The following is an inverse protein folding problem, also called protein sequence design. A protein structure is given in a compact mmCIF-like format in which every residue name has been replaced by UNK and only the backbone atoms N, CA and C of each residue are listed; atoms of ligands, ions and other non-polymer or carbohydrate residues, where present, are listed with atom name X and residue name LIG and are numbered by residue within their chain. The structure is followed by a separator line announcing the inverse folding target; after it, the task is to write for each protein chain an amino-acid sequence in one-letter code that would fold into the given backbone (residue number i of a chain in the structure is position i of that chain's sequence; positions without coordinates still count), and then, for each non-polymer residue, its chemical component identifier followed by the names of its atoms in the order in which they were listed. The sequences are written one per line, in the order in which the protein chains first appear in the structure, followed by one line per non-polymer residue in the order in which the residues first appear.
data_IF_413330989552
#
_entry.id   IF_413330989552
#
_cell.length_a   1.000
_cell.length_b   1.000
_cell.length_c   1.000
_cell.angle_alpha   90.00
_cell.angle_beta   90.00
_cell.angle_gamma   90.00
#
_symmetry.space_group_name_H-M   'P 1'
#
loop_
_entity.id
_entity.type
_entity.pdbx_description
1 polymer ?
#
# COMPACT_ATOMS: atom_id res chain seq x y z
N UNK A 1 0.93 7.71 12.78
CA UNK A 1 -0.07 7.15 11.80
C UNK A 1 -1.26 7.95 11.31
N UNK A 2 -2.18 8.08 12.21
CA UNK A 2 -3.43 9.56 12.02
C UNK A 2 -3.14 10.52 11.36
N UNK A 3 -2.54 11.43 11.57
CA UNK A 3 -2.28 12.14 10.86
C UNK A 3 -1.71 12.58 9.55
N UNK A 4 -0.63 11.54 9.28
CA UNK A 4 0.18 10.77 8.45
C UNK A 4 -1.20 10.92 7.29
N UNK A 5 -2.17 9.82 7.36
CA UNK A 5 -3.10 8.96 6.80
C UNK A 5 -3.93 10.29 6.51
N UNK A 6 -4.57 10.92 7.29
CA UNK A 6 -5.77 11.58 7.17
C UNK A 6 -5.44 13.10 6.65
N UNK A 7 -4.15 13.75 6.25
CA UNK A 7 -3.43 14.79 6.13
C UNK A 7 -2.94 14.30 4.48
N UNK A 8 -1.63 13.37 4.51
CA UNK A 8 -0.72 12.92 3.37
C UNK A 8 -1.51 12.09 2.12
N UNK A 9 -2.50 11.42 2.36
CA UNK A 9 -2.88 10.38 1.49
C UNK A 9 -3.79 11.30 0.46
N UNK A 10 -4.20 11.60 0.69
CA UNK A 10 -5.55 12.61 -0.35
C UNK A 10 -5.27 14.33 -0.59
N UNK A 11 -3.88 14.57 -0.09
CA UNK A 11 -3.66 16.02 -0.53
C UNK A 11 -3.72 16.18 -2.05
N UNK A 12 -3.95 17.52 -1.88
CA UNK A 12 -3.70 18.14 -3.64
C UNK A 12 -2.60 17.91 -3.91
N UNK A 13 -1.72 18.39 -3.19
CA UNK A 13 -0.14 18.01 -4.03
C UNK A 13 0.28 16.74 -3.94
N UNK A 14 1.07 16.65 -5.11
CA UNK A 14 1.62 15.77 -5.42
C UNK A 14 2.54 14.84 -4.57
N UNK A 15 3.28 16.24 -4.33
CA UNK A 15 4.61 16.34 -3.68
C UNK A 15 4.81 15.56 -1.99
N UNK A 16 3.56 16.44 -1.53
CA UNK A 16 2.87 15.71 -0.34
C UNK A 16 2.63 14.35 0.24
N UNK A 17 1.85 13.88 -1.44
CA UNK A 17 1.29 12.73 -0.97
C UNK A 17 2.58 11.21 -1.65
N UNK A 18 3.85 12.19 -2.38
CA UNK A 18 5.06 11.56 -2.29
C UNK A 18 5.66 11.25 -0.86
N UNK A 19 5.76 11.92 -0.70
CA UNK A 19 6.45 12.14 0.43
C UNK A 19 5.23 11.18 1.59
N UNK A 20 4.36 11.00 2.16
CA UNK A 20 3.78 10.49 2.87
C UNK A 20 4.23 9.00 1.95
N UNK A 21 3.97 8.60 0.93
CA UNK A 21 4.09 6.85 0.46
C UNK A 21 5.72 6.37 1.19
N UNK A 22 6.57 7.43 0.87
CA UNK A 22 8.01 6.98 1.41
C UNK A 22 7.72 7.03 2.31
N UNK A 23 7.65 7.86 3.44
CA UNK A 23 7.29 7.66 4.43
C UNK A 23 6.71 6.66 5.31
N UNK A 24 5.88 6.19 4.12
CA UNK A 24 4.96 4.43 5.10
C UNK A 24 5.51 3.74 4.09
N UNK A 25 6.61 3.37 2.90
CA UNK A 25 7.35 2.53 2.41
C UNK A 25 8.83 2.12 4.37
N UNK A 26 9.44 3.27 4.12
CA UNK A 26 10.02 3.50 5.60
C UNK A 26 9.61 3.21 7.04
N UNK A 27 8.51 3.03 7.13
CA UNK A 27 7.68 2.59 8.48
C UNK A 27 7.60 1.15 8.48
N UNK A 28 6.99 0.84 7.07
CA UNK A 28 6.71 -0.95 7.02
C UNK A 28 7.95 -1.86 7.31
N UNK A 29 9.72 -0.95 6.43
CA UNK A 29 10.63 -1.84 6.63
C UNK A 29 11.19 -1.94 8.06
N UNK A 30 11.22 -0.12 8.50
CA UNK A 30 11.44 -0.44 10.08
C UNK A 30 10.52 -1.39 11.17
N UNK A 31 9.21 -1.28 11.07
CA UNK A 31 7.80 -1.85 11.73
C UNK A 31 8.09 -3.58 11.39
N UNK A 32 8.65 -3.82 9.96
CA UNK A 32 8.54 -5.05 9.47
C UNK A 32 6.85 -5.50 9.37
N UNK A 33 6.85 -5.79 8.15
CA UNK A 33 5.61 -6.16 7.20
C UNK A 33 4.88 -7.06 8.56
N UNK A 34 5.39 -7.92 8.81
CA UNK A 34 4.70 -9.40 9.67
C UNK A 34 3.67 -8.46 10.94
N UNK A 35 4.49 -7.68 11.57
CA UNK A 35 4.22 -6.84 12.97
C UNK A 35 3.02 -6.45 12.32
N UNK A 36 3.38 -5.32 11.48
CA UNK A 36 1.95 -4.34 10.67
C UNK A 36 0.88 -5.18 10.49
N UNK A 37 1.30 -6.18 9.73
CA UNK A 37 -0.40 -7.18 9.27
C UNK A 37 -0.57 -7.84 10.55
N UNK A 38 -0.19 -7.69 11.76
CA UNK A 38 -0.24 -8.57 13.10
C UNK A 38 -0.51 -7.32 14.04
N UNK A 39 -0.98 -6.47 13.52
CA UNK A 39 -0.93 -4.98 14.86
C UNK A 39 -2.65 -5.40 15.03
N UNK A 40 -2.50 -3.90 15.96
CA UNK A 40 -4.26 -3.72 15.93
C UNK A 40 -5.46 -3.97 14.79
N UNK A 41 -6.23 -4.65 14.45
CA UNK A 41 -7.14 -4.50 13.49
C UNK A 41 -7.14 -3.10 12.98
N UNK A 42 -7.48 -1.98 13.46
CA UNK A 42 -7.71 -0.73 12.87
C UNK A 42 -6.59 0.17 12.09
N UNK A 43 -5.35 -0.55 12.34
CA UNK A 43 -3.59 -0.17 12.09
C UNK A 43 -3.74 -0.80 10.94
N UNK A 44 -3.84 -2.12 10.92
CA UNK A 44 -3.81 -3.08 9.86
C UNK A 44 -4.55 -2.60 8.82
N UNK A 45 -6.05 -2.20 8.74
CA UNK A 45 -7.04 -1.86 8.04
C UNK A 45 -6.50 -0.84 7.19
N UNK A 46 -6.14 0.64 8.08
CA UNK A 46 -5.85 1.94 7.32
C UNK A 46 -4.37 1.68 6.75
N UNK A 47 -3.71 0.79 7.03
CA UNK A 47 -2.22 1.01 6.10
C UNK A 47 -2.43 0.11 5.14
N UNK A 48 -3.48 -0.78 4.67
CA UNK A 48 -3.93 -1.38 3.64
C UNK A 48 -4.49 -0.68 3.08
N UNK A 49 -5.45 0.12 3.43
CA UNK A 49 -6.35 1.25 2.57
C UNK A 49 -5.02 2.40 1.87
N UNK A 50 -4.24 2.82 2.54
CA UNK A 50 -3.15 4.10 2.51
C UNK A 50 -2.23 3.48 1.25
N UNK A 51 -1.81 2.04 1.28
CA UNK A 51 -0.58 1.53 0.59
C UNK A 51 -2.08 1.45 -1.04
N UNK A 52 -2.81 0.85 -0.58
CA UNK A 52 -4.06 0.79 -2.16
C UNK A 52 -4.01 2.33 -2.78
N UNK A 53 -4.43 3.22 -1.95
CA UNK A 53 -4.56 4.35 -3.07
C UNK A 53 -3.20 4.65 -3.09
N UNK A 54 -1.83 4.74 -2.48
CA UNK A 54 -0.90 4.95 -3.00
C UNK A 54 -0.24 4.25 -4.37
N UNK A 55 -0.31 3.04 -4.42
CA UNK A 55 -0.27 2.12 -5.54
C UNK A 55 -0.80 2.42 -7.10
N UNK A 56 -1.87 3.16 -6.67
CA UNK A 56 -2.76 3.45 -8.15
C UNK A 56 -3.16 5.28 -7.89
N UNK A 57 -2.06 5.88 -7.17
CA UNK A 57 -1.99 7.37 -7.21
C UNK A 57 -1.66 7.93 -9.04
N UNK A 58 -2.24 9.19 -8.95
CA UNK A 58 -1.96 9.92 -10.07
C UNK A 58 -0.11 10.20 -10.52
N UNK A 59 0.94 10.47 -9.38
CA UNK A 59 2.00 10.85 -8.88
C UNK A 59 2.40 9.57 -9.06
N UNK A 60 3.94 9.13 -10.29
CA UNK A 60 4.61 8.38 -10.37
C UNK A 60 5.15 7.95 -9.29
N UNK A 61 5.86 9.02 -8.26
CA UNK A 61 6.88 8.35 -7.20
C UNK A 61 5.64 7.75 -6.08
N UNK A 62 5.01 8.42 -6.39
CA UNK A 62 3.76 8.10 -5.06
C UNK A 62 3.38 6.54 -5.49
N UNK A 63 3.11 6.40 -6.48
CA UNK A 63 2.78 5.03 -7.20
C UNK A 63 3.97 3.89 -6.98
N UNK A 64 4.98 4.72 -7.45
CA UNK A 64 6.31 3.54 -7.22
C UNK A 64 6.31 3.19 -5.69
N UNK A 65 6.25 3.69 -4.34
CA UNK A 65 6.06 3.58 -3.42
C UNK A 65 5.63 2.56 -3.22
N UNK A 66 4.03 3.51 -3.33
CA UNK A 66 2.84 1.85 -2.51
C UNK A 66 3.03 0.88 -3.60
N UNK A 67 3.59 0.69 -4.49
CA UNK A 67 3.59 -0.86 -5.18
C UNK A 67 4.56 -1.28 -4.57
N UNK A 68 6.14 -0.94 -4.49
CA UNK A 68 6.78 -1.71 -3.81
C UNK A 68 6.53 -1.97 -1.84
N UNK A 69 5.53 -1.03 -1.20
CA UNK A 69 4.98 -1.89 -0.15
C UNK A 69 3.83 -3.21 -0.13
N UNK A 70 3.33 -3.18 -1.86
CA UNK A 70 2.69 -3.88 -1.67
C UNK A 70 2.69 -5.02 -2.34
N UNK A 71 4.10 -5.51 -3.59
CA UNK A 71 4.58 -6.59 -3.47
C UNK A 71 4.88 -6.77 -2.06
N UNK A 72 5.68 -5.85 -1.04
CA UNK A 72 6.37 -6.65 -0.05
C UNK A 72 5.09 -7.89 1.40
N UNK A 73 4.00 -6.64 0.73
CA UNK A 73 2.69 -7.32 1.82
C UNK A 73 1.93 -8.55 0.59
N UNK A 74 2.39 -8.72 -0.69
CA UNK A 74 1.63 -9.59 -1.37
C UNK A 74 2.59 -10.81 -1.42
N UNK A 75 3.63 -11.21 -1.05
CA UNK A 75 4.49 -12.32 -0.49
C UNK A 75 4.22 -13.24 0.55
N UNK A 76 3.21 -12.20 1.48
CA UNK A 76 2.50 -12.83 2.78
C UNK A 76 1.43 -13.50 2.38
N UNK A 77 1.39 -14.66 2.74
CA UNK A 77 -0.18 -15.90 2.37
C UNK A 77 -1.75 -15.17 2.86
N UNK A 78 -1.76 -14.79 3.69
CA UNK A 78 -2.67 -14.14 4.10
C UNK A 78 -2.93 -12.31 3.80
N UNK A 79 -2.29 -12.14 2.39
CA UNK A 79 -2.69 -10.86 1.71
C UNK A 79 -4.01 -10.86 1.17
N UNK A 80 -3.97 -12.15 0.42
CA UNK A 80 -5.28 -12.03 -0.50
C UNK A 80 -6.52 -11.85 0.21
N UNK A 81 -6.08 -12.72 1.37
CA UNK A 81 -7.47 -12.60 2.11
C UNK A 81 -8.14 -11.31 3.12
N UNK A 82 -7.13 -10.56 3.19
CA UNK A 82 -7.14 -9.33 3.98
C UNK A 82 -7.24 -8.47 2.92
N UNK A 83 -7.22 -8.06 1.62
CA UNK A 83 -6.96 -8.08 0.73
C UNK A 83 -8.48 -7.58 0.34
N UNK A 84 -9.00 -8.45 -0.13
CA UNK A 84 -10.61 -8.60 -0.60
C UNK A 84 -11.41 -7.84 0.24
N UNK A 85 -11.34 -7.68 1.97
CA UNK A 85 -11.61 -6.83 2.48
C UNK A 85 -11.35 -5.86 2.57
N UNK A 86 -10.33 -4.88 2.74
CA UNK A 86 -9.77 -3.74 2.62
C UNK A 86 -9.52 -3.25 1.94
N UNK A 87 -9.50 -3.77 0.55
CA UNK A 87 -9.08 -3.00 -0.88
C UNK A 87 -10.51 -1.76 -0.76
N UNK A 88 -10.53 -0.56 -1.26
CA UNK A 88 -11.41 0.46 -1.33
C UNK A 88 -11.92 -0.11 -2.56
N UNK A 89 -13.48 0.31 -2.99
CA UNK A 89 -13.88 -1.07 -3.99
C UNK A 89 -13.96 -0.53 -5.25
N UNK A 90 -13.44 1.27 -5.38
CA UNK A 90 -12.98 2.08 -6.50
C UNK A 90 -11.92 1.65 -7.29
N UNK A 91 -10.87 1.41 -6.79
CA UNK A 91 -9.68 1.12 -6.62
C UNK A 91 -9.23 -0.34 -7.34
N UNK A 92 -9.87 -1.60 -6.14
CA UNK A 92 -10.16 -2.67 -6.61
C UNK A 92 -9.74 -3.44 -8.05
N UNK A 93 -10.36 -3.22 -8.82
CA UNK A 93 -9.98 -3.42 -10.37
C UNK A 93 -8.66 -3.01 -10.59
N UNK A 94 -7.90 -1.55 -10.72
CA UNK A 94 -6.98 -0.74 -10.85
C UNK A 94 -5.85 -1.70 -9.73
N UNK A 95 -6.05 -2.00 -8.83
CA UNK A 95 -5.00 -2.91 -8.09
C UNK A 95 -5.06 -4.16 -8.13
N UNK A 96 -5.96 -4.87 -8.78
CA UNK A 96 -6.11 -6.17 -9.08
C UNK A 96 -5.00 -6.31 -10.26
N UNK A 97 -5.08 -5.22 -11.52
CA UNK A 97 -4.24 -5.33 -12.65
C UNK A 97 -2.62 -5.09 -11.99
N UNK A 98 -2.75 -4.08 -10.90
CA UNK A 98 -1.23 -4.03 -10.51
C UNK A 98 -0.49 -4.69 -9.82
N UNK A 99 -1.16 -6.18 -9.24
CA UNK A 99 -1.06 -6.74 -8.02
C UNK A 99 -0.91 -8.04 -9.67
N UNK A 100 -1.46 -8.09 -10.57
CA UNK A 100 -1.27 -9.52 -11.43
C UNK A 100 0.41 -9.07 -12.12
N UNK A 101 0.11 -7.79 -12.42
CA UNK A 101 1.72 -7.23 -12.28
C UNK A 101 2.87 -7.57 -11.97
N UNK A 102 2.76 -6.87 -10.49
CA UNK A 102 3.38 -7.34 -9.39
C UNK A 102 3.89 -9.13 -9.33
N UNK A 103 2.96 -9.58 -9.24
CA UNK A 103 3.23 -11.29 -9.37
C UNK A 103 4.12 -11.73 -10.57
N UNK A 104 3.45 -11.19 -11.38
CA UNK A 104 3.92 -11.40 -12.69
C UNK A 104 5.59 -11.45 -13.02
N UNK A 105 5.77 -10.48 -12.72
CA UNK A 105 7.44 -10.20 -12.63
C UNK A 105 7.81 -10.95 -11.16
N UNK A 106 7.87 -10.93 -10.57
CA UNK A 106 8.60 -11.90 -9.61
C UNK A 106 8.37 -13.57 -10.32
N UNK A 107 8.04 -14.01 -10.50
CA UNK A 107 8.16 -15.18 -11.41
C UNK A 107 9.18 -15.32 -11.98
N UNK A 108 9.26 -14.27 -13.35
CA UNK A 108 10.36 -14.26 -14.26
C UNK A 108 11.82 -13.85 -13.94
N UNK A 109 12.35 -13.79 -12.90
CA UNK A 109 13.71 -14.04 -12.40
C UNK A 109 14.22 -14.99 -11.59
#
# INVERSE_FOLDING_TARGET
MNALLVGGLSHRNAAVRSCTAQHLERLAEVMGMARLLSGKKDLTDRFLIAVSKLAVDPAQEARHHGRNILRNVATNGDFAKMWDKFAPRKERESLREVISKVNLKERNI
#
